data_IF_741932030146
#
_entry.id   IF_741932030146
#
_cell.length_a   1.000
_cell.length_b   1.000
_cell.length_c   1.000
_cell.angle_alpha   90.00
_cell.angle_beta   90.00
_cell.angle_gamma   90.00
#
_symmetry.space_group_name_H-M   'P 1'
#
loop_
_entity.id
_entity.type
_entity.pdbx_description
1 polymer ?
#
# COMPACT_ATOMS: atom_id res chain seq x y z
N UNK A 1 8.26 22.87 -18.15
CA UNK A 1 7.57 22.00 -17.78
C UNK A 1 7.94 20.64 -17.75
N UNK A 2 7.94 19.87 -18.53
CA UNK A 2 8.78 18.52 -18.95
C UNK A 2 9.40 18.20 -17.47
N UNK A 3 10.51 19.50 -16.82
CA UNK A 3 11.73 19.59 -15.87
C UNK A 3 10.65 19.30 -14.65
N UNK A 4 9.56 19.83 -14.18
CA UNK A 4 8.78 19.90 -13.13
C UNK A 4 8.00 18.81 -13.23
N UNK A 5 7.83 18.34 -14.23
CA UNK A 5 7.38 16.52 -13.69
C UNK A 5 8.29 15.69 -13.62
N UNK A 6 9.27 16.05 -14.41
CA UNK A 6 10.89 14.88 -13.99
C UNK A 6 11.38 15.14 -12.55
N UNK A 7 10.96 16.29 -12.06
CA UNK A 7 11.10 16.44 -10.15
C UNK A 7 10.07 15.76 -9.23
N UNK A 8 8.97 16.61 -9.84
CA UNK A 8 7.28 15.71 -9.25
C UNK A 8 7.83 14.22 -9.15
N UNK A 9 8.16 13.31 -10.24
CA UNK A 9 7.81 11.94 -10.35
C UNK A 9 9.47 11.42 -9.97
N UNK A 10 10.59 12.21 -9.58
CA UNK A 10 12.22 11.77 -8.68
C UNK A 10 11.54 12.07 -6.84
N UNK A 11 10.66 13.42 -7.01
CA UNK A 11 10.47 13.57 -5.36
C UNK A 11 9.44 12.52 -4.59
N UNK A 12 8.71 12.17 -5.62
CA UNK A 12 7.53 11.07 -5.35
C UNK A 12 8.34 9.73 -5.13
N UNK A 13 9.10 9.56 -6.01
CA UNK A 13 9.41 8.53 -5.62
C UNK A 13 10.95 8.27 -4.49
N UNK A 14 11.27 9.56 -4.11
CA UNK A 14 11.65 9.32 -2.73
C UNK A 14 11.26 9.67 -1.81
N UNK A 15 10.28 9.99 -2.04
CA UNK A 15 9.20 9.72 -0.76
C UNK A 15 8.46 8.54 -0.79
N UNK A 16 8.32 7.82 -1.74
CA UNK A 16 8.06 5.63 -1.25
C UNK A 16 9.24 5.35 -0.98
N UNK A 17 10.41 5.64 -0.74
CA UNK A 17 11.36 4.83 -0.26
C UNK A 17 11.13 5.02 1.00
N UNK A 18 10.69 6.32 1.79
CA UNK A 18 11.11 6.90 3.26
C UNK A 18 10.04 6.04 4.17
N UNK A 19 11.11 5.38 5.01
CA UNK A 19 10.14 4.69 6.42
C UNK A 19 10.39 5.47 7.54
N UNK A 20 9.06 5.13 8.67
CA UNK A 20 9.28 5.62 9.81
C UNK A 20 10.81 5.68 10.45
N UNK A 21 11.46 4.53 10.19
CA UNK A 21 13.05 4.69 10.72
C UNK A 21 13.96 6.07 10.06
N UNK A 22 13.80 6.04 8.95
CA UNK A 22 14.38 6.88 8.18
C UNK A 22 13.80 8.48 8.30
N UNK A 23 12.48 8.31 8.88
CA UNK A 23 11.53 10.06 9.12
C UNK A 23 12.27 10.23 10.77
N UNK A 24 13.06 9.10 11.79
CA UNK A 24 12.90 9.58 12.96
C UNK A 24 14.83 10.03 12.90
N UNK A 25 15.26 9.32 11.89
CA UNK A 25 16.78 9.68 11.66
C UNK A 25 16.90 11.20 11.11
N UNK A 26 15.98 11.46 10.32
CA UNK A 26 16.23 12.74 9.26
C UNK A 26 15.84 13.72 10.24
N UNK A 27 14.80 13.74 11.43
CA UNK A 27 14.58 14.35 12.56
C UNK A 27 15.66 14.80 13.59
N UNK A 28 16.18 13.34 14.12
CA UNK A 28 17.13 13.53 15.07
C UNK A 28 18.45 14.75 14.89
N UNK A 29 19.01 13.94 13.34
CA UNK A 29 19.86 14.91 12.57
C UNK A 29 19.53 16.17 12.36
N UNK A 30 17.83 16.77 12.10
CA UNK A 30 17.87 18.40 11.99
C UNK A 30 18.07 18.83 13.77
N UNK A 31 17.76 18.04 14.69
CA UNK A 31 17.84 18.59 15.85
C UNK A 31 19.03 18.80 16.63
N UNK A 32 20.34 18.05 16.14
CA UNK A 32 21.41 17.73 16.50
C UNK A 32 22.32 19.01 15.49
N UNK A 33 22.25 19.17 14.53
CA UNK A 33 22.45 20.80 13.76
C UNK A 33 21.85 21.77 14.34
N UNK A 34 20.53 21.90 15.37
CA UNK A 34 19.62 22.77 15.85
C UNK A 34 19.18 23.27 14.76
N UNK A 35 18.92 22.68 13.73
CA UNK A 35 18.01 23.00 12.57
C UNK A 35 16.45 23.47 13.25
N UNK A 36 16.45 22.68 13.83
CA UNK A 36 15.27 22.81 14.38
C UNK A 36 14.95 22.97 16.23
N UNK A 37 14.24 23.52 16.34
CA UNK A 37 14.30 24.32 18.09
C UNK A 37 12.80 23.94 18.46
N UNK A 38 12.34 23.57 19.69
CA UNK A 38 11.50 23.63 20.40
C UNK A 38 10.64 22.27 19.94
N UNK A 39 10.10 21.14 21.30
CA UNK A 39 9.62 20.10 20.98
C UNK A 39 7.66 20.11 20.29
N UNK A 40 7.53 21.53 20.13
CA UNK A 40 6.57 21.82 19.02
C UNK A 40 6.61 21.82 17.53
N UNK A 41 7.92 21.74 16.99
CA UNK A 41 8.77 22.07 15.86
C UNK A 41 8.71 20.38 15.30
N UNK A 42 9.15 19.84 16.42
CA UNK A 42 9.70 18.66 15.85
C UNK A 42 8.44 17.40 15.85
N UNK A 43 7.28 18.08 16.88
CA UNK A 43 5.92 17.20 16.77
C UNK A 43 5.28 17.44 15.18
N UNK A 44 5.55 18.65 15.23
CA UNK A 44 4.80 19.29 13.19
C UNK A 44 5.20 18.19 12.75
N UNK A 45 6.55 18.61 12.34
CA UNK A 45 7.20 17.75 11.39
C UNK A 45 7.28 16.44 11.33
N UNK A 46 7.08 15.86 12.65
CA UNK A 46 6.86 14.05 12.45
C UNK A 46 5.40 14.08 11.98
N UNK A 47 3.94 14.71 12.62
CA UNK A 47 2.96 14.66 12.04
C UNK A 47 3.09 14.56 10.52
N UNK A 48 3.61 15.63 9.48
CA UNK A 48 3.97 15.83 8.39
C UNK A 48 4.27 14.69 8.03
N UNK A 49 5.36 13.95 8.29
CA UNK A 49 5.79 12.38 7.60
C UNK A 49 5.08 11.66 8.26
N UNK A 50 4.20 11.56 9.17
CA UNK A 50 3.25 10.79 9.58
C UNK A 50 2.20 10.50 8.15
N UNK A 51 1.62 12.04 8.09
CA UNK A 51 0.72 12.16 7.29
C UNK A 51 1.14 11.56 5.62
N UNK A 52 2.22 11.33 5.58
CA UNK A 52 3.03 11.19 4.41
C UNK A 52 2.82 9.48 3.99
N UNK A 53 3.40 8.84 5.45
CA UNK A 53 3.03 7.30 5.82
C UNK A 53 1.64 6.72 4.93
N UNK A 54 0.65 7.83 5.97
CA UNK A 54 -0.42 6.91 5.75
C UNK A 54 -0.92 7.19 4.45
N UNK A 55 -0.28 8.13 3.61
CA UNK A 55 -0.97 8.50 1.99
C UNK A 55 -0.50 7.45 1.49
N UNK A 56 0.88 6.93 1.71
CA UNK A 56 1.34 5.85 0.95
C UNK A 56 0.25 4.66 1.00
N UNK A 57 -0.08 4.23 2.05
CA UNK A 57 -0.79 2.82 2.31
C UNK A 57 -2.35 3.01 1.21
N UNK A 58 -2.94 4.55 1.47
CA UNK A 58 -4.16 4.36 0.58
C UNK A 58 -3.41 4.18 -0.97
N UNK A 59 -2.48 4.69 -1.18
CA UNK A 59 -1.54 4.50 -2.58
C UNK A 59 -1.39 3.19 -3.08
N UNK A 60 -0.86 2.21 -2.29
CA UNK A 60 -0.57 0.84 -2.45
C UNK A 60 -2.46 0.48 -2.49
N UNK A 61 -3.09 0.49 -1.85
CA UNK A 61 -4.52 0.15 -1.81
C UNK A 61 -5.01 0.70 -2.89
N UNK A 62 -5.22 1.68 -3.54
CA UNK A 62 -5.57 2.07 -4.89
C UNK A 62 -4.73 1.18 -5.91
N UNK A 63 -3.67 1.03 -5.94
CA UNK A 63 -2.80 0.17 -6.66
C UNK A 63 -3.32 -1.53 -6.72
N UNK A 64 -3.58 -1.87 -6.18
CA UNK A 64 -4.25 -3.54 -5.46
C UNK A 64 -5.68 -3.33 -6.40
N UNK A 65 -6.19 -2.46 -6.04
CA UNK A 65 -7.60 -2.33 -6.55
C UNK A 65 -7.39 -1.90 -7.79
N UNK A 66 -7.03 -1.56 -8.15
CA UNK A 66 -6.80 -1.10 -10.08
C UNK A 66 -6.39 -2.60 -10.61
N UNK A 67 -5.09 -3.05 -10.33
CA UNK A 67 -4.53 -4.35 -10.55
C UNK A 67 -6.27 -5.66 -10.36
N UNK A 68 -6.59 -5.40 -9.41
CA UNK A 68 -7.71 -6.45 -9.45
C UNK A 68 -8.31 -5.66 -10.10
N UNK A 69 -8.96 -5.08 -10.72
CA UNK A 69 -9.82 -4.28 -11.63
C UNK A 69 -9.79 -4.47 -13.07
N UNK A 70 -8.05 -4.51 -13.08
CA UNK A 70 -7.68 -5.41 -14.70
C UNK A 70 -7.75 -6.54 -14.70
N UNK A 71 -7.08 -7.63 -13.58
CA UNK A 71 -7.19 -8.93 -13.78
C UNK A 71 -8.65 -9.11 -13.81
N UNK A 72 -9.65 -8.79 -13.55
CA UNK A 72 -10.99 -8.98 -13.85
C UNK A 72 -11.58 -9.08 -15.29
N UNK A 73 -11.15 -8.08 -15.90
CA UNK A 73 -11.59 -7.07 -17.19
C UNK A 73 -10.43 -8.46 -18.32
N UNK A 74 -9.66 -8.78 -17.88
CA UNK A 74 -9.44 -10.10 -18.82
C UNK A 74 -9.69 -11.94 -18.15
N UNK A 75 -10.73 -11.38 -17.52
CA UNK A 75 -11.53 -12.47 -16.96
C UNK A 75 -10.34 -13.36 -16.48
N UNK A 76 -9.73 -12.82 -15.53
CA UNK A 76 -8.40 -14.03 -14.47
C UNK A 76 -9.28 -13.96 -13.45
N UNK A 77 -9.77 -14.86 -12.95
CA UNK A 77 -10.67 -15.01 -11.45
C UNK A 77 -9.53 -14.89 -10.42
N UNK A 78 -9.73 -14.59 -9.36
CA UNK A 78 -8.57 -14.61 -7.83
C UNK A 78 -8.92 -16.15 -7.49
N UNK A 79 -7.60 -15.94 -6.37
CA UNK A 79 -6.93 -17.38 -5.85
C UNK A 79 -8.51 -17.80 -5.26
N UNK A 80 -9.39 -16.86 -4.17
CA UNK A 80 -10.51 -16.94 -3.70
C UNK A 80 -11.43 -17.26 -3.94
N UNK A 81 -11.82 -16.96 -5.24
CA UNK A 81 -13.02 -17.66 -6.15
C UNK A 81 -12.86 -18.70 -6.74
N UNK A 82 -11.77 -19.29 -7.20
CA UNK A 82 -11.23 -20.34 -7.76
C UNK A 82 -11.60 -22.27 -6.35
N UNK A 83 -10.89 -21.34 -5.14
CA UNK A 83 -11.39 -21.62 -3.89
C UNK A 83 -12.56 -22.19 -3.57
N UNK A 84 -13.14 -21.01 -3.20
CA UNK A 84 -14.80 -21.03 -3.21
C UNK A 84 -15.17 -22.26 -4.41
N UNK A 85 -14.99 -21.73 -5.56
CA UNK A 85 -15.91 -22.72 -6.77
C UNK A 85 -15.03 -24.37 -6.39
N UNK A 86 -14.14 -24.27 -6.08
CA UNK A 86 -13.41 -25.95 -5.40
C UNK A 86 -14.42 -26.76 -4.78
N UNK A 87 -14.42 -25.71 -3.35
CA UNK A 87 -15.02 -26.37 -2.03
C UNK A 87 -16.69 -26.16 -2.27
N UNK A 88 -17.47 -26.25 -3.91
CA UNK A 88 -18.99 -25.97 -3.85
C UNK A 88 -18.48 -27.38 -4.59
N UNK A 89 -17.77 -27.83 -5.87
CA UNK A 89 -17.59 -28.76 -6.63
C UNK A 89 -17.27 -30.05 -5.53
N UNK A 90 -16.96 -29.67 -4.50
CA UNK A 90 -16.70 -30.95 -3.16
C UNK A 90 -17.98 -31.41 -2.72
N UNK A 91 -18.65 -30.41 -2.46
CA UNK A 91 -19.98 -30.65 -1.70
C UNK A 91 -21.19 -31.14 -3.05
N UNK A 92 -20.84 -30.67 -4.12
CA UNK A 92 -22.02 -31.71 -5.06
C UNK A 92 -21.50 -32.69 -5.49
N UNK A 93 -20.11 -32.94 -5.53
CA UNK A 93 -19.49 -34.41 -5.86
C UNK A 93 -19.96 -35.61 -4.51
N UNK A 94 -19.88 -34.78 -3.39
CA UNK A 94 -20.05 -35.75 -2.06
C UNK A 94 -21.93 -35.93 -2.24
N UNK A 95 -22.62 -34.99 -2.25
CA UNK A 95 -23.69 -35.31 -2.24
C UNK A 95 -24.24 -36.06 -3.48
N UNK A 96 -23.47 -36.22 -4.81
CA UNK A 96 -24.08 -37.21 -5.75
C UNK A 96 -23.70 -38.57 -5.14
N UNK A 97 -22.82 -38.48 -4.62
CA UNK A 97 -21.98 -40.45 -4.15
C UNK A 97 -23.28 -40.51 -3.00
N UNK A 98 -23.56 -39.80 -2.28
CA UNK A 98 -24.65 -40.12 -1.58
C UNK A 98 -26.45 -40.53 -2.10
N UNK A 99 -26.30 -39.93 -3.05
CA UNK A 99 -27.55 -40.77 -3.66
C UNK A 99 -27.24 -41.51 -4.96
N UNK A 100 -26.39 -42.20 -5.13
CA UNK A 100 -26.16 -43.37 -6.06
C UNK A 100 -25.74 -44.75 -4.68
N UNK A 101 -25.18 -44.25 -3.71
CA UNK A 101 -25.86 -45.31 -2.51
C UNK A 101 -27.41 -45.55 -2.28
#
# INVERSE_FOLDING_TARGET
>A
MSDFFKKAINFGFGALLITKENVEEIIDDLVEKGEIKADEAKAQVKELFNKVLSSKKEIESKIEEIVEKALHKLDIPTRKELQEMQKKLEKIIKRLESREE
#
